data_IF_965200515141
#
_entry.id   IF_965200515141
#
_cell.length_a   1.000
_cell.length_b   1.000
_cell.length_c   1.000
_cell.angle_alpha   90.00
_cell.angle_beta   90.00
_cell.angle_gamma   90.00
#
_symmetry.space_group_name_H-M   'P 1'
#
loop_
_entity.id
_entity.type
_entity.pdbx_description
1 polymer ?
#
# COMPACT_ATOMS: atom_id res chain seq x y z
N UNK A 1 -49.94 -10.53 21.53
CA UNK A 1 -49.29 -9.72 21.50
C UNK A 1 -48.07 -9.23 22.17
N UNK A 2 -47.67 -10.07 23.02
CA UNK A 2 -46.56 -9.66 23.71
C UNK A 2 -45.06 -9.89 23.58
N UNK A 3 -44.38 -10.84 22.30
CA UNK A 3 -44.00 -11.78 22.37
C UNK A 3 -42.86 -11.18 21.44
N UNK A 4 -43.37 -10.22 20.45
CA UNK A 4 -42.32 -9.78 19.38
C UNK A 4 -41.84 -8.74 19.46
N UNK A 5 -41.79 -7.61 20.84
CA UNK A 5 -41.19 -6.25 21.52
C UNK A 5 -39.35 -6.80 22.28
N UNK A 6 -39.68 -7.91 22.18
CA UNK A 6 -38.29 -8.51 22.96
C UNK A 6 -37.47 -8.99 22.08
N UNK A 7 -38.29 -9.32 20.28
CA UNK A 7 -37.31 -9.82 19.78
C UNK A 7 -36.37 -8.94 19.10
N UNK A 8 -37.58 -8.02 18.53
CA UNK A 8 -36.76 -6.43 18.21
C UNK A 8 -35.45 -5.65 18.85
N UNK A 9 -36.04 -5.68 20.19
CA UNK A 9 -34.81 -5.70 20.99
C UNK A 9 -33.09 -6.45 21.45
N UNK A 10 -33.41 -7.21 20.88
CA UNK A 10 -32.07 -8.48 20.89
C UNK A 10 -32.02 -7.69 19.49
N UNK A 11 -31.98 -7.76 18.28
CA UNK A 11 -31.62 -7.76 17.23
C UNK A 11 -30.91 -6.13 16.92
N UNK A 12 -31.77 -5.18 17.81
CA UNK A 12 -30.75 -3.85 17.95
C UNK A 12 -30.11 -3.77 18.86
N UNK A 13 -29.68 -4.22 19.87
CA UNK A 13 -28.45 -4.86 20.96
C UNK A 13 -27.06 -4.69 19.92
N UNK A 14 -26.24 -3.72 20.28
CA UNK A 14 -25.16 -3.53 19.11
C UNK A 14 -23.94 -4.54 19.41
N UNK A 15 -24.20 -5.44 18.65
CA UNK A 15 -23.03 -6.89 18.59
C UNK A 15 -21.82 -6.44 18.86
N UNK A 16 -21.17 -7.00 20.04
CA UNK A 16 -20.01 -6.63 20.51
C UNK A 16 -19.08 -7.06 19.85
N UNK A 17 -18.62 -6.42 19.38
CA UNK A 17 -17.07 -6.20 18.36
C UNK A 17 -16.10 -6.25 18.97
N UNK A 18 -15.90 -7.52 20.17
CA UNK A 18 -14.75 -7.49 20.89
C UNK A 18 -13.23 -7.50 19.69
N UNK A 19 -13.31 -7.61 18.48
CA UNK A 19 -12.00 -8.06 18.02
C UNK A 19 -11.60 -7.03 16.71
N UNK A 20 -12.36 -6.07 17.00
CA UNK A 20 -12.05 -5.07 15.36
C UNK A 20 -10.61 -4.71 15.12
N UNK A 21 -9.92 -5.31 13.92
CA UNK A 21 -8.49 -4.73 13.48
C UNK A 21 -8.37 -3.52 13.18
N UNK A 22 -9.58 -2.91 13.09
CA UNK A 22 -9.30 -1.34 13.09
C UNK A 22 -8.64 -0.41 14.89
N UNK A 23 -9.65 -1.41 15.83
CA UNK A 23 -9.44 -0.55 17.00
C UNK A 23 -7.71 -0.81 17.77
N UNK A 24 -7.69 -1.66 17.26
CA UNK A 24 -6.05 -2.76 17.97
C UNK A 24 -5.09 -1.40 17.20
N UNK A 25 -5.24 -0.89 16.12
CA UNK A 25 -4.58 -0.14 15.26
C UNK A 25 -4.56 1.03 16.29
N UNK A 26 -5.36 1.50 16.90
CA UNK A 26 -6.32 3.01 17.28
C UNK A 26 -5.26 2.91 18.82
N UNK A 27 -5.18 1.69 19.66
CA UNK A 27 -4.68 1.56 20.69
C UNK A 27 -3.14 1.77 20.68
N UNK A 28 -2.70 3.32 20.89
CA UNK A 28 -1.20 3.13 21.01
C UNK A 28 -0.94 3.22 22.21
N UNK A 29 0.29 1.94 22.63
CA UNK A 29 0.73 1.96 24.10
C UNK A 29 2.06 3.22 23.85
N UNK A 30 2.86 3.89 25.11
CA UNK A 30 3.41 4.59 24.47
C UNK A 30 4.94 3.68 24.64
N UNK A 31 5.16 2.24 24.81
CA UNK A 31 6.04 1.43 23.96
C UNK A 31 6.14 1.61 22.93
N UNK A 32 5.03 0.97 22.37
CA UNK A 32 5.05 1.33 20.43
C UNK A 32 5.68 2.35 19.70
N UNK A 33 5.76 3.46 20.93
CA UNK A 33 6.29 4.87 20.39
C UNK A 33 7.84 4.49 20.55
N UNK A 34 8.01 4.16 21.31
CA UNK A 34 9.63 4.18 21.49
C UNK A 34 10.29 2.88 20.42
N UNK A 35 9.20 2.01 20.64
CA UNK A 35 9.84 0.75 19.73
C UNK A 35 9.88 1.96 18.08
N UNK A 36 9.01 2.79 17.27
CA UNK A 36 8.81 3.37 16.43
C UNK A 36 10.21 4.37 15.90
N UNK A 37 10.21 5.01 17.07
CA UNK A 37 11.59 5.79 17.68
C UNK A 37 12.97 4.83 16.76
N UNK A 38 12.82 3.94 17.58
CA UNK A 38 14.05 3.18 17.70
C UNK A 38 14.33 2.68 16.32
N UNK A 39 13.07 2.04 15.28
CA UNK A 39 13.50 1.60 14.42
C UNK A 39 13.52 2.86 13.26
N UNK A 40 12.95 3.88 13.27
CA UNK A 40 13.04 4.98 12.51
C UNK A 40 14.65 4.98 12.90
N UNK A 41 15.16 6.09 13.77
CA UNK A 41 16.69 5.40 14.32
C UNK A 41 17.67 5.14 13.62
N UNK A 42 17.16 3.31 13.89
CA UNK A 42 18.10 2.34 13.09
C UNK A 42 17.76 2.68 11.30
N UNK A 43 16.68 2.65 10.51
CA UNK A 43 16.34 3.09 9.13
C UNK A 43 17.35 3.97 9.00
N UNK A 44 17.57 5.18 9.80
CA UNK A 44 18.25 6.29 9.21
C UNK A 44 19.73 6.40 9.37
N UNK A 45 20.01 5.22 10.25
CA UNK A 45 21.45 4.76 10.48
C UNK A 45 21.67 3.79 9.50
N UNK A 46 20.65 3.08 8.65
CA UNK A 46 21.25 2.28 7.18
C UNK A 46 21.65 3.09 6.54
N UNK A 47 20.51 4.05 6.18
CA UNK A 47 20.66 4.89 4.95
C UNK A 47 21.76 5.64 4.83
N UNK A 48 22.75 5.85 6.51
CA UNK A 48 23.40 6.98 6.22
C UNK A 48 25.12 5.94 6.25
N UNK A 49 24.72 4.80 6.29
CA UNK A 49 26.13 3.56 7.23
C UNK A 49 26.72 3.49 5.59
N UNK A 50 25.75 3.26 4.37
CA UNK A 50 26.43 3.75 2.76
C UNK A 50 28.11 4.52 2.48
N UNK A 51 27.62 5.42 3.36
CA UNK A 51 27.99 6.90 2.95
C UNK A 51 29.19 7.12 4.24
N UNK A 52 29.10 6.53 5.78
CA UNK A 52 29.96 6.96 6.58
C UNK A 52 30.51 5.64 6.88
N UNK A 53 29.90 4.99 6.83
CA UNK A 53 30.60 3.94 8.38
C UNK A 53 32.20 3.13 7.06
N UNK A 54 32.60 3.96 5.97
CA UNK A 54 33.94 3.68 5.23
C UNK A 54 35.16 4.81 5.92
N UNK A 55 34.82 5.41 6.15
CA UNK A 55 35.40 6.83 6.90
C UNK A 55 35.55 6.35 8.46
N UNK A 56 34.63 5.65 9.26
CA UNK A 56 35.03 5.40 10.73
C UNK A 56 35.26 4.03 10.93
N UNK A 57 35.05 3.37 9.89
CA UNK A 57 35.19 1.20 10.59
C UNK A 57 35.83 0.90 8.47
N UNK A 58 37.42 0.63 9.24
CA UNK A 58 38.39 0.05 7.84
C UNK A 58 37.61 -1.27 6.90
N UNK A 59 36.84 -2.28 7.80
CA UNK A 59 36.61 -3.25 7.14
C UNK A 59 35.01 -2.79 6.17
N UNK A 60 34.55 -2.03 6.45
CA UNK A 60 33.53 -1.76 5.60
C UNK A 60 33.75 -1.01 4.50
N UNK A 61 35.30 -0.92 4.35
CA UNK A 61 35.75 -0.48 3.19
C UNK A 61 34.81 -1.31 1.60
N UNK A 62 34.89 -2.41 2.00
CA UNK A 62 34.34 -3.65 1.12
C UNK A 62 33.08 -3.69 1.16
N UNK A 63 32.30 -3.73 0.20
CA UNK A 63 30.78 -3.52 -0.45
C UNK A 63 30.23 -4.58 0.28
N UNK A 64 30.33 -5.73 0.18
CA UNK A 64 29.64 -6.67 0.89
C UNK A 64 29.50 -6.58 2.32
N UNK A 65 30.35 -6.47 3.35
CA UNK A 65 30.23 -5.74 4.37
C UNK A 65 29.50 -4.73 4.90
N UNK A 66 29.55 -3.21 4.19
CA UNK A 66 28.55 -2.92 3.98
C UNK A 66 27.00 -3.00 3.52
N UNK A 67 26.89 -3.88 2.74
CA UNK A 67 25.54 -4.55 2.40
C UNK A 67 25.13 -5.47 3.57
N UNK A 68 25.99 -5.93 4.06
CA UNK A 68 25.76 -7.15 5.39
C UNK A 68 25.45 -6.34 6.51
N UNK A 69 25.62 -5.07 6.54
CA UNK A 69 25.59 -3.77 8.40
C UNK A 69 23.59 -3.40 7.71
N UNK A 70 23.90 -3.04 5.99
CA UNK A 70 22.82 -2.39 6.07
C UNK A 70 21.02 -3.27 6.28
N UNK A 71 21.59 -4.33 5.71
CA UNK A 71 20.47 -5.41 5.44
C UNK A 71 20.74 -6.23 6.81
N UNK A 72 21.05 -6.31 8.08
CA UNK A 72 20.93 -6.14 9.33
C UNK A 72 20.34 -5.26 10.29
N UNK A 73 20.48 -4.15 9.87
CA UNK A 73 19.97 -3.10 10.52
C UNK A 73 18.47 -2.87 9.79
N UNK A 74 17.81 -3.00 8.76
CA UNK A 74 16.68 -3.22 7.89
C UNK A 74 16.03 -4.25 8.66
N UNK A 75 16.45 -5.75 8.87
CA UNK A 75 16.36 -6.94 9.45
C UNK A 75 15.52 -6.20 11.34
N UNK A 76 16.44 -5.99 11.57
CA UNK A 76 16.45 -5.63 12.91
C UNK A 76 15.07 -4.24 13.32
N UNK A 77 15.00 -3.70 12.38
CA UNK A 77 14.22 -2.24 12.49
C UNK A 77 12.77 -2.99 12.25
N UNK A 78 13.05 -4.03 11.08
CA UNK A 78 11.06 -4.91 10.81
C UNK A 78 11.17 -5.81 11.74
N UNK A 79 11.85 -6.25 12.66
CA UNK A 79 11.69 -6.72 13.80
C UNK A 79 10.61 -6.25 14.84
N UNK A 80 11.70 -5.05 15.01
CA UNK A 80 11.33 -3.63 16.22
C UNK A 80 9.65 -3.58 16.12
N UNK A 81 9.70 -3.18 14.47
CA UNK A 81 7.91 -3.06 13.76
C UNK A 81 7.26 -4.09 14.23
N UNK A 82 7.77 -5.20 13.53
CA UNK A 82 6.51 -6.39 13.85
C UNK A 82 6.39 -6.78 15.68
N UNK A 83 7.04 -6.71 16.37
CA UNK A 83 7.26 -6.67 17.77
C UNK A 83 5.69 -5.77 18.31
N UNK A 84 5.97 -4.76 17.91
CA UNK A 84 5.11 -3.56 17.96
C UNK A 84 3.21 -4.02 18.48
N UNK A 85 1.92 -3.49 18.94
CA UNK A 85 0.76 -3.84 18.95
C UNK A 85 0.07 -3.45 17.26
N UNK A 86 0.38 -2.00 16.80
CA UNK A 86 0.21 -2.46 15.93
C UNK A 86 0.71 -2.96 14.26
N UNK A 87 1.93 -3.35 13.89
CA UNK A 87 2.58 -4.06 13.31
C UNK A 87 2.29 -5.92 13.31
N UNK A 88 1.67 -6.67 14.64
CA UNK A 88 0.81 -7.45 14.75
C UNK A 88 -0.68 -7.60 14.26
N UNK A 89 -1.53 -6.62 14.56
CA UNK A 89 -2.64 -6.01 14.16
C UNK A 89 -2.86 -5.87 12.86
N UNK A 90 -1.50 -5.11 11.83
CA UNK A 90 -1.61 -5.08 10.25
C UNK A 90 -1.14 -7.02 10.14
N UNK A 91 -0.51 -7.54 10.40
CA UNK A 91 -0.13 -8.85 9.40
C UNK A 91 -1.69 -9.56 9.98
N UNK A 92 -2.15 -9.85 11.22
CA UNK A 92 -3.68 -10.11 10.85
C UNK A 92 -4.89 -9.68 9.93
N UNK A 93 -4.77 -8.36 9.64
CA UNK A 93 -5.10 -7.69 8.88
C UNK A 93 -4.81 -8.54 7.34
N UNK A 94 -3.57 -8.12 6.86
CA UNK A 94 -2.76 -8.80 5.96
C UNK A 94 -3.54 -10.74 5.56
N UNK A 95 -3.81 -11.04 6.70
CA UNK A 95 -4.02 -12.61 6.25
C UNK A 95 -5.55 -12.50 6.16
N UNK A 96 -6.63 -11.77 6.86
CA UNK A 96 -8.07 -11.85 6.49
C UNK A 96 -7.96 -11.16 5.22
N UNK A 97 -7.45 -10.32 4.70
CA UNK A 97 -7.69 -9.44 3.38
C UNK A 97 -7.19 -10.73 2.39
N UNK A 98 -6.10 -11.44 2.27
CA UNK A 98 -5.71 -12.84 1.92
C UNK A 98 -7.03 -13.76 1.61
N UNK A 99 -7.31 -14.05 2.55
CA UNK A 99 -9.05 -14.94 2.88
C UNK A 99 -10.11 -14.47 1.71
N UNK A 100 -10.07 -13.20 2.09
CA UNK A 100 -10.98 -11.85 1.15
C UNK A 100 -10.55 -12.29 -0.63
N UNK A 101 -9.31 -12.46 -0.50
CA UNK A 101 -8.79 -11.84 -1.58
C UNK A 101 -9.39 -13.59 -3.19
N UNK A 102 -9.13 -14.36 -1.70
CA UNK A 102 -9.83 -15.95 -2.51
C UNK A 102 -10.96 -15.78 -3.29
N UNK A 103 -11.51 -14.70 -2.51
CA UNK A 103 -13.40 -14.97 -2.54
C UNK A 103 -13.77 -13.92 -3.85
N UNK A 104 -12.77 -12.85 -4.52
CA UNK A 104 -12.65 -12.47 -5.55
C UNK A 104 -12.86 -13.23 -6.82
N UNK A 105 -13.75 -13.62 -7.06
CA UNK A 105 -13.86 -13.72 -8.92
C UNK A 105 -13.62 -13.35 -9.68
N UNK A 106 -12.34 -13.27 -9.75
CA UNK A 106 -11.60 -12.89 -10.62
C UNK A 106 -12.61 -13.21 -12.06
N UNK A 107 -12.78 -11.77 -12.98
CA UNK A 107 -13.39 -12.04 -14.20
C UNK A 107 -12.50 -12.85 -15.25
N UNK A 108 -13.39 -13.55 -15.96
CA UNK A 108 -12.42 -14.48 -16.82
C UNK A 108 -11.84 -13.89 -18.16
N UNK A 109 -10.28 -14.59 -18.61
CA UNK A 109 -10.04 -14.50 -19.72
C UNK A 109 -10.61 -13.22 -20.75
N UNK A 110 -12.14 -13.85 -20.71
CA UNK A 110 -12.74 -13.33 -21.91
C UNK A 110 -13.35 -12.17 -21.97
N UNK A 111 -14.06 -11.71 -20.43
CA UNK A 111 -14.44 -10.89 -20.36
C UNK A 111 -13.67 -9.28 -20.28
N UNK A 112 -12.56 -9.72 -19.72
CA UNK A 112 -11.51 -8.69 -19.52
C UNK A 112 -11.19 -8.35 -20.33
N UNK A 113 -11.20 -9.12 -21.98
CA UNK A 113 -10.60 -8.99 -23.14
C UNK A 113 -11.52 -8.27 -23.95
N UNK A 114 -12.74 -8.40 -23.76
CA UNK A 114 -14.04 -7.99 -23.90
C UNK A 114 -14.16 -6.86 -24.13
N UNK A 115 -13.88 -6.22 -22.59
CA UNK A 115 -13.76 -5.22 -21.81
C UNK A 115 -12.46 -3.86 -22.59
N UNK A 116 -11.68 -4.60 -22.22
CA UNK A 116 -10.45 -4.16 -23.04
C UNK A 116 -10.16 -3.74 -24.79
N UNK A 117 -11.03 -5.24 -25.53
CA UNK A 117 -10.94 -3.97 -26.22
C UNK A 117 -12.04 -3.15 -26.75
N UNK A 118 -13.37 -2.68 -26.42
CA UNK A 118 -13.97 -1.60 -26.02
C UNK A 118 -13.41 -0.12 -26.01
N UNK A 119 -12.74 -0.46 -24.56
CA UNK A 119 -11.59 0.62 -24.61
C UNK A 119 -10.38 0.67 -25.33
N UNK A 120 -10.04 0.30 -25.90
CA UNK A 120 -8.91 0.25 -26.76
C UNK A 120 -9.37 1.02 -28.21
N UNK A 121 -11.47 0.41 -28.69
CA UNK A 121 -11.76 1.27 -29.91
C UNK A 121 -11.94 2.33 -29.41
N UNK A 122 -12.20 3.09 -28.35
CA UNK A 122 -12.37 4.01 -27.94
C UNK A 122 -11.41 4.92 -28.20
N UNK A 123 -9.94 4.82 -27.47
CA UNK A 123 -8.94 5.22 -27.64
C UNK A 123 -8.26 5.64 -29.04
N UNK A 124 -8.85 4.73 -30.29
CA UNK A 124 -7.77 4.97 -31.25
C UNK A 124 -9.01 5.74 -32.39
N UNK A 125 -10.41 5.73 -31.64
CA UNK A 125 -11.10 6.53 -32.02
C UNK A 125 -11.36 8.51 -31.56
N UNK A 126 -10.64 8.04 -30.58
CA UNK A 126 -10.59 10.10 -29.89
C UNK A 126 -8.70 10.05 -30.51
N UNK A 127 -7.73 9.20 -30.37
CA UNK A 127 -6.81 9.90 -30.78
C UNK A 127 -7.03 10.03 -32.64
N UNK A 128 -7.74 9.39 -33.35
CA UNK A 128 -7.61 9.78 -34.82
C UNK A 128 -8.57 11.37 -34.97
N UNK A 129 -9.76 11.34 -34.04
CA UNK A 129 -10.14 12.69 -33.84
C UNK A 129 -9.36 14.12 -33.26
N UNK A 130 -8.59 13.66 -32.38
CA UNK A 130 -7.65 14.68 -32.26
C UNK A 130 -6.52 14.91 -32.98
N UNK A 131 -5.87 13.73 -33.76
CA UNK A 131 -4.92 14.25 -34.79
C UNK A 131 -5.46 15.25 -35.76
N UNK A 132 -7.11 14.79 -36.43
CA UNK A 132 -7.70 14.98 -37.46
C UNK A 132 -7.87 16.79 -36.87
N UNK A 133 -7.36 17.06 -35.45
CA UNK A 133 -8.32 18.84 -35.08
C UNK A 133 -6.84 19.43 -35.28
N UNK A 134 -5.85 18.40 -34.60
CA UNK A 134 -4.28 19.09 -34.78
C UNK A 134 -4.07 19.50 -36.01
N UNK A 135 -3.98 18.76 -37.33
CA UNK A 135 -4.20 18.88 -38.85
C UNK A 135 -5.01 20.15 -39.38
N UNK A 136 -6.10 20.18 -38.95
CA UNK A 136 -7.01 21.29 -38.99
C UNK A 136 -6.43 22.65 -38.36
N UNK A 137 -6.21 22.56 -37.24
CA UNK A 137 -5.52 23.69 -36.63
C UNK A 137 -3.81 24.21 -37.00
N UNK A 138 -3.31 23.33 -37.07
CA UNK A 138 -2.04 22.95 -38.06
C UNK A 138 -1.99 24.01 -39.16
N UNK A 139 -3.11 23.61 -40.37
CA UNK A 139 -3.36 24.33 -41.44
C UNK A 139 -4.36 25.68 -41.38
N UNK A 140 -4.90 26.02 -40.67
CA UNK A 140 -5.37 26.83 -40.08
C UNK A 140 -4.11 28.26 -39.51
N UNK A 141 -3.74 28.06 -38.93
CA UNK A 141 -2.20 27.95 -38.04
C UNK A 141 -1.57 28.89 -39.94
N UNK A 142 -1.08 27.82 -40.72
CA UNK A 142 -0.25 28.17 -41.66
C UNK A 142 -1.11 29.24 -42.83
N UNK A 143 -2.94 29.19 -43.05
CA UNK A 143 -3.57 30.41 -43.18
C UNK A 143 -3.48 31.48 -42.39
N UNK A 144 -3.02 31.76 -41.61
CA UNK A 144 -2.68 32.75 -40.73
C UNK A 144 -1.46 33.58 -40.16
N UNK A 145 -0.76 32.31 -40.06
CA UNK A 145 0.80 33.12 -40.59
C UNK A 145 1.22 32.94 -41.98
N UNK A 146 0.52 32.45 -43.01
CA UNK A 146 0.92 32.69 -44.09
C UNK A 146 1.04 33.81 -44.59
#
# INVERSE_FOLDING_TARGET
MSNDKSRDALSEAPIPQRNNPAEVVNSGSPLDIVLWVIALILLVGAAMAGQYLPAYWAPANNVGVRVAVILACIVVALGLLYATHQGKGFVRLLKDARIELRRVTWPTKQETVTTSWHVLAVVVIASIVLWCFDYILGWLMKFIIG
#
